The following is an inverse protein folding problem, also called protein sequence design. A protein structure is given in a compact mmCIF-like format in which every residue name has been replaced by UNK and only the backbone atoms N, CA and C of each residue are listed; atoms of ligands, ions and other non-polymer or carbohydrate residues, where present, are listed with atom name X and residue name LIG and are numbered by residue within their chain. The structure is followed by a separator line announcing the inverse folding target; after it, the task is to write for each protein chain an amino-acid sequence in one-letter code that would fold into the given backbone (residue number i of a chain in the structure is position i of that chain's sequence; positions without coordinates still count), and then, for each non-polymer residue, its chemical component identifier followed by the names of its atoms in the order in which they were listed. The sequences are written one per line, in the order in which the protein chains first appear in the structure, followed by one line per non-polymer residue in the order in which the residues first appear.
data_IF_056283158841
#
_entry.id   IF_056283158841
#
_cell.length_a   1.000
_cell.length_b   1.000
_cell.length_c   1.000
_cell.angle_alpha   90.00
_cell.angle_beta   90.00
_cell.angle_gamma   90.00
#
_symmetry.space_group_name_H-M   'P 1'
#
loop_
_entity.id
_entity.type
_entity.pdbx_description
1 polymer ?
#
# COMPACT_ATOMS: atom_id res chain seq x y z
N UNK A 1 -39.39 -14.68 15.82
CA UNK A 1 -38.89 -14.53 14.11
C UNK A 1 -38.02 -13.50 14.52
N UNK A 2 -36.79 -13.74 14.34
CA UNK A 2 -35.50 -12.83 13.65
C UNK A 2 -35.80 -12.03 12.43
N UNK A 3 -35.58 -11.09 12.85
CA UNK A 3 -35.76 -10.22 11.08
C UNK A 3 -34.20 -10.62 10.62
N UNK A 4 -33.74 -10.93 9.52
CA UNK A 4 -32.34 -11.00 9.13
C UNK A 4 -32.69 -9.96 8.56
N UNK A 5 -31.92 -8.57 9.05
CA UNK A 5 -31.25 -7.26 8.33
C UNK A 5 -30.95 -7.34 6.96
N UNK A 6 -31.26 -7.16 5.82
CA UNK A 6 -30.81 -7.36 4.31
C UNK A 6 -29.50 -5.98 4.83
N UNK A 7 -28.54 -6.49 3.56
CA UNK A 7 -27.52 -5.57 3.90
C UNK A 7 -27.71 -4.48 3.24
N UNK A 8 -27.38 -3.30 3.61
CA UNK A 8 -27.62 -1.78 3.00
C UNK A 8 -26.77 -1.77 2.29
N UNK A 9 -27.81 -1.47 1.20
CA UNK A 9 -26.85 -0.88 -0.15
C UNK A 9 -26.24 0.46 -0.09
N UNK A 10 -25.41 0.79 0.25
CA UNK A 10 -24.65 2.76 -0.19
C UNK A 10 -24.99 2.70 -1.57
N UNK A 11 -25.47 4.18 -1.42
CA UNK A 11 -25.20 4.96 -2.83
C UNK A 11 -23.52 5.80 -3.40
N UNK A 12 -23.55 5.34 -4.29
CA UNK A 12 -22.07 5.83 -4.70
C UNK A 12 -22.09 7.79 -4.25
N UNK A 13 -23.43 8.15 -4.75
CA UNK A 13 -23.47 9.68 -3.94
C UNK A 13 -23.37 9.97 -2.01
N UNK A 14 -23.61 8.87 -1.70
CA UNK A 14 -23.64 8.85 0.19
C UNK A 14 -21.80 9.56 0.44
N UNK A 15 -21.00 8.92 -0.01
CA UNK A 15 -19.86 9.96 -0.34
C UNK A 15 -19.54 11.63 -0.66
N UNK A 16 -19.57 12.10 0.01
CA UNK A 16 -19.15 13.66 0.41
C UNK A 16 -18.23 14.55 -0.89
N UNK A 17 -16.48 13.43 -0.64
CA UNK A 17 -15.78 13.69 -1.75
C UNK A 17 -15.35 13.02 -2.28
N UNK A 18 -15.13 13.72 -4.13
CA UNK A 18 -14.61 12.77 -5.07
C UNK A 18 -13.74 11.39 -4.92
N UNK A 19 -12.42 12.03 -3.93
CA UNK A 19 -11.23 11.48 -3.66
C UNK A 19 -11.90 10.22 -2.94
N UNK A 20 -12.38 10.00 -2.05
CA UNK A 20 -12.94 8.91 -0.70
C UNK A 20 -13.75 8.52 -2.05
N UNK A 21 -14.62 8.37 -2.63
CA UNK A 21 -15.55 8.30 -3.67
C UNK A 21 -13.96 6.97 -4.73
N UNK A 22 -13.33 7.22 -5.24
CA UNK A 22 -12.57 6.94 -5.60
C UNK A 22 -11.76 5.45 -5.19
N UNK A 23 -11.34 5.91 -3.89
CA UNK A 23 -11.03 5.22 -2.68
C UNK A 23 -11.32 4.11 -2.80
N UNK A 24 -12.85 4.43 -2.21
CA UNK A 24 -13.95 3.36 -2.15
C UNK A 24 -13.79 2.19 -2.70
N UNK A 25 -13.68 2.76 -4.28
CA UNK A 25 -14.34 1.80 -5.57
C UNK A 25 -12.94 1.17 -5.81
N UNK A 26 -12.21 1.61 -5.16
CA UNK A 26 -10.81 0.77 -5.77
C UNK A 26 -10.44 -0.69 -4.69
N UNK A 27 -11.49 -0.17 -3.67
CA UNK A 27 -11.19 -1.32 -2.64
C UNK A 27 -12.37 -2.52 -2.88
N UNK A 28 -13.45 -1.66 -3.54
CA UNK A 28 -14.15 -2.49 -3.84
C UNK A 28 -13.82 -3.67 -4.75
N UNK A 29 -13.20 -3.19 -5.94
CA UNK A 29 -13.01 -3.75 -6.92
C UNK A 29 -12.36 -4.62 -7.08
N UNK A 30 -10.98 -4.30 -5.81
CA UNK A 30 -9.70 -5.25 -5.66
C UNK A 30 -10.46 -6.49 -4.27
N UNK A 31 -11.64 -5.96 -3.50
CA UNK A 31 -12.07 -7.59 -3.02
C UNK A 31 -12.56 -8.82 -3.76
N UNK A 32 -13.55 -7.80 -4.99
CA UNK A 32 -13.79 -8.43 -6.08
C UNK A 32 -12.90 -8.88 -6.79
N UNK A 33 -11.82 -8.33 -7.20
CA UNK A 33 -11.02 -9.29 -8.17
C UNK A 33 -10.18 -10.48 -7.14
N UNK A 34 -9.94 -10.49 -6.53
CA UNK A 34 -9.29 -11.20 -5.07
C UNK A 34 -10.32 -12.39 -5.16
N UNK A 35 -11.33 -12.15 -4.55
CA UNK A 35 -12.29 -13.10 -4.90
C UNK A 35 -12.39 -14.19 -6.48
N UNK A 36 -12.30 -13.24 -7.18
CA UNK A 36 -12.74 -13.96 -8.54
C UNK A 36 -11.75 -14.38 -9.17
N UNK A 37 -10.44 -13.91 -9.09
CA UNK A 37 -9.97 -13.84 -10.33
C UNK A 37 -8.54 -14.51 -9.17
N UNK A 38 -7.57 -13.91 -8.25
CA UNK A 38 -6.39 -13.99 -7.52
C UNK A 38 -6.61 -15.63 -7.06
N UNK A 39 -7.21 -15.55 -5.90
CA UNK A 39 -7.58 -16.48 -4.61
C UNK A 39 -7.95 -18.07 -5.49
N UNK A 40 -8.35 -18.34 -6.51
CA UNK A 40 -9.33 -18.96 -7.08
C UNK A 40 -8.20 -20.08 -8.27
N UNK A 41 -7.32 -18.83 -8.91
CA UNK A 41 -6.19 -19.30 -9.47
C UNK A 41 -4.75 -20.00 -8.49
N UNK A 42 -4.37 -19.08 -7.48
CA UNK A 42 -3.49 -19.32 -6.71
C UNK A 42 -4.49 -20.79 -5.35
N UNK A 43 -5.20 -20.69 -5.33
CA UNK A 43 -5.81 -21.94 -3.87
C UNK A 43 -5.48 -21.51 -2.62
N UNK A 44 -5.18 -19.43 -2.64
CA UNK A 44 -5.05 -18.85 -1.13
C UNK A 44 -6.24 -18.56 -1.10
N UNK A 45 -6.43 -18.23 0.17
CA UNK A 45 -7.23 -16.72 0.92
C UNK A 45 -6.63 -15.51 1.21
N UNK A 46 -6.59 -14.66 0.39
CA UNK A 46 -5.95 -13.48 0.69
C UNK A 46 -6.74 -12.52 1.43
N UNK A 47 -5.75 -11.03 1.92
CA UNK A 47 -6.66 -10.09 2.66
C UNK A 47 -8.04 -9.69 1.80
N UNK A 48 -8.88 -8.77 2.84
CA UNK A 48 -9.93 -8.51 2.32
C UNK A 48 -10.09 -6.49 3.39
N UNK A 49 -10.38 -5.64 2.51
CA UNK A 49 -11.04 -4.94 2.93
C UNK A 49 -12.38 -4.37 3.27
N UNK A 50 -13.04 -5.64 3.39
CA UNK A 50 -14.60 -5.72 4.08
C UNK A 50 -15.00 -4.36 4.07
N UNK A 51 -15.10 -4.12 2.70
CA UNK A 51 -16.10 -3.13 2.26
C UNK A 51 -17.72 -2.97 1.80
N UNK A 52 -18.56 -2.81 2.33
CA UNK A 52 -19.94 -2.89 2.19
C UNK A 52 -20.01 -3.17 0.41
N UNK A 53 -21.19 -3.38 0.00
CA UNK A 53 -21.91 -3.47 -1.34
C UNK A 53 -22.54 -1.93 -2.06
N UNK A 54 -22.17 -1.63 -2.74
CA UNK A 54 -22.45 -0.20 -3.59
C UNK A 54 -23.37 -0.46 -4.87
N UNK A 55 -23.98 0.17 -5.39
CA UNK A 55 -24.71 0.91 -6.34
C UNK A 55 -24.09 1.66 -6.76
N UNK A 56 -23.40 1.36 -8.40
CA UNK A 56 -22.97 2.51 -8.84
C UNK A 56 -22.91 2.77 -10.20
N UNK A 57 -23.25 4.39 -10.43
CA UNK A 57 -24.06 4.73 -11.44
C UNK A 57 -23.07 5.58 -12.39
N UNK A 58 -21.55 5.77 -11.78
CA UNK A 58 -21.16 7.03 -12.89
C UNK A 58 -20.23 6.37 -13.91
N UNK A 59 -19.57 6.74 -14.76
CA UNK A 59 -18.86 5.89 -15.97
C UNK A 59 -17.30 5.58 -15.80
N UNK A 60 -16.76 7.14 -14.74
CA UNK A 60 -15.95 6.95 -14.09
C UNK A 60 -15.13 6.01 -13.76
N UNK A 61 -16.29 5.51 -12.46
CA UNK A 61 -16.06 4.65 -11.43
C UNK A 61 -15.89 3.15 -12.55
N UNK A 62 -16.52 2.91 -13.66
CA UNK A 62 -16.10 1.66 -14.55
C UNK A 62 -15.17 1.72 -14.62
N UNK A 63 -14.02 2.54 -15.06
CA UNK A 63 -13.28 2.28 -14.99
C UNK A 63 -12.15 2.02 -14.61
N UNK A 64 -12.15 2.46 -13.01
CA UNK A 64 -10.99 1.81 -11.78
C UNK A 64 -11.54 0.55 -11.55
N UNK A 65 -12.61 -0.02 -12.02
CA UNK A 65 -13.03 -1.32 -11.55
C UNK A 65 -12.61 -2.19 -12.82
N UNK A 66 -12.89 -1.48 -14.26
CA UNK A 66 -12.64 -2.43 -15.31
C UNK A 66 -10.49 -2.70 -15.46
N UNK A 67 -10.46 -1.18 -15.30
CA UNK A 67 -8.71 -1.42 -14.89
C UNK A 67 -8.29 -2.05 -14.00
N UNK A 68 -8.62 -1.97 -12.72
CA UNK A 68 -8.52 -2.83 -11.97
C UNK A 68 -8.78 -5.08 -12.09
N UNK A 69 -9.65 -5.26 -12.82
CA UNK A 69 -9.94 -6.42 -13.62
C UNK A 69 -8.38 -6.83 -14.28
N UNK A 70 -8.41 -5.53 -15.15
CA UNK A 70 -7.06 -5.76 -16.21
C UNK A 70 -5.63 -5.95 -15.70
N UNK A 71 -5.38 -5.91 -14.22
CA UNK A 71 -4.27 -5.87 -13.61
C UNK A 71 -4.24 -7.12 -13.36
N UNK A 72 -5.40 -7.34 -12.30
CA UNK A 72 -5.17 -8.92 -12.03
C UNK A 72 -5.61 -10.07 -13.00
N UNK A 73 -5.75 -9.53 -14.27
CA UNK A 73 -5.79 -11.16 -15.40
C UNK A 73 -4.52 -10.76 -16.19
N UNK A 74 -3.63 -9.68 -15.88
CA UNK A 74 -2.62 -9.85 -16.60
C UNK A 74 -1.61 -10.31 -15.73
N UNK A 75 -1.71 -10.27 -14.41
CA UNK A 75 -0.80 -10.52 -13.43
C UNK A 75 -0.90 -12.15 -13.45
N UNK A 76 -1.50 -12.61 -13.64
CA UNK A 76 -2.38 -14.45 -13.44
C UNK A 76 -2.14 -14.94 -14.67
N UNK A 77 -1.98 -14.05 -16.11
CA UNK A 77 -1.99 -14.72 -17.04
C UNK A 77 -1.22 -14.55 -18.01
N UNK A 78 0.01 -13.48 -17.90
CA UNK A 78 0.93 -12.98 -18.86
C UNK A 78 1.82 -14.26 -17.92
N UNK A 79 2.99 -14.24 -18.72
CA UNK A 79 4.02 -15.00 -18.41
C UNK A 79 5.10 -14.32 -17.29
N UNK A 80 5.17 -13.98 -16.26
CA UNK A 80 5.55 -14.01 -15.50
C UNK A 80 6.93 -14.14 -14.81
N UNK A 81 7.94 -13.64 -14.88
CA UNK A 81 9.31 -14.95 -13.33
C UNK A 81 8.75 -14.47 -12.01
N UNK A 82 7.81 -14.29 -11.82
CA UNK A 82 7.09 -14.16 -10.16
C UNK A 82 5.85 -14.57 -9.88
N UNK A 83 5.13 -15.11 -8.47
CA UNK A 83 4.13 -15.44 -7.75
C UNK A 83 3.90 -15.05 -7.22
N UNK A 84 2.54 -15.08 -5.94
CA UNK A 84 2.35 -14.64 -5.07
C UNK A 84 2.37 -16.21 -4.13
N UNK A 85 2.63 -16.46 -3.24
CA UNK A 85 2.50 -17.48 -2.02
C UNK A 85 2.22 -17.25 -0.77
N UNK A 86 1.56 -18.44 -0.40
CA UNK A 86 1.48 -18.02 1.13
C UNK A 86 2.42 -18.09 1.97
N UNK A 87 2.89 -16.84 3.17
CA UNK A 87 3.75 -17.03 4.26
C UNK A 87 3.18 -16.99 5.37
N UNK A 88 3.50 -17.20 6.45
CA UNK A 88 3.14 -17.03 7.80
C UNK A 88 4.34 -16.37 8.79
N UNK A 89 5.48 -15.49 7.88
CA UNK A 89 6.11 -14.84 8.87
C UNK A 89 5.72 -14.03 9.64
N UNK A 90 5.00 -13.18 9.59
CA UNK A 90 3.97 -11.93 9.79
C UNK A 90 2.70 -12.55 10.81
N UNK A 91 2.78 -11.48 12.07
CA UNK A 91 1.47 -12.22 12.17
C UNK A 91 -0.05 -11.59 11.90
N UNK A 92 -0.39 -12.37 10.57
CA UNK A 92 -1.12 -11.73 9.69
C UNK A 92 -2.17 -13.38 9.31
N UNK A 93 -3.03 -13.39 9.37
CA UNK A 93 -4.01 -14.20 9.11
C UNK A 93 -4.22 -14.78 7.76
N UNK A 94 -3.58 -15.18 7.20
CA UNK A 94 -3.47 -15.35 5.82
C UNK A 94 -2.30 -14.77 5.04
N UNK A 95 -1.32 -14.29 5.72
CA UNK A 95 -0.35 -13.61 4.77
C UNK A 95 0.24 -14.32 3.31
N UNK A 96 0.65 -13.20 2.33
CA UNK A 96 0.99 -13.34 1.15
C UNK A 96 2.57 -12.78 0.87
N UNK A 97 3.06 -13.06 -0.25
CA UNK A 97 3.79 -12.69 -0.53
C UNK A 97 4.58 -12.82 -2.25
N UNK A 98 5.57 -11.89 -2.45
CA UNK A 98 5.30 -12.20 -4.13
C UNK A 98 6.89 -13.28 -3.84
N UNK A 99 7.15 -13.89 -4.55
CA UNK A 99 8.76 -14.74 -4.56
C UNK A 99 8.81 -14.62 -6.09
N UNK A 100 10.07 -14.46 -6.70
CA UNK A 100 10.45 -15.07 -8.04
C UNK A 100 10.66 -16.08 -8.43
N UNK A 101 9.87 -16.76 -9.34
CA UNK A 101 9.77 -18.34 -9.62
C UNK A 101 11.00 -18.04 -10.69
N UNK A 102 11.32 -17.64 -11.18
CA UNK A 102 12.86 -17.75 -12.11
C UNK A 102 13.97 -16.89 -11.83
N UNK A 103 15.21 -16.31 -12.53
CA UNK A 103 16.12 -15.39 -12.37
C UNK A 103 15.64 -14.45 -12.82
N UNK A 104 15.50 -12.84 -12.33
CA UNK A 104 15.55 -11.74 -12.62
C UNK A 104 16.39 -10.54 -12.47
N UNK A 105 16.63 -9.88 -13.72
CA UNK A 105 17.82 -9.14 -13.67
C UNK A 105 18.02 -7.80 -13.10
N UNK A 106 19.15 -7.08 -12.30
CA UNK A 106 18.96 -5.75 -12.04
C UNK A 106 18.18 -4.77 -13.12
N UNK A 107 17.65 -3.71 -12.47
CA UNK A 107 17.21 -2.47 -13.50
C UNK A 107 15.95 -2.97 -14.33
N UNK A 108 15.38 -3.91 -14.15
CA UNK A 108 13.92 -4.29 -15.03
C UNK A 108 13.04 -3.85 -13.83
N UNK A 109 11.91 -3.11 -14.74
CA UNK A 109 10.47 -2.99 -14.40
C UNK A 109 9.36 -4.26 -14.47
N UNK A 110 9.10 -4.28 -13.49
CA UNK A 110 8.02 -5.34 -13.03
C UNK A 110 6.43 -4.94 -13.77
N UNK A 111 6.30 -4.96 -14.79
CA UNK A 111 4.43 -4.41 -15.07
C UNK A 111 3.42 -4.47 -14.49
N UNK A 112 3.67 -5.71 -14.52
CA UNK A 112 2.48 -6.90 -14.05
C UNK A 112 2.29 -6.64 -12.29
N UNK A 113 3.33 -6.48 -11.72
CA UNK A 113 3.15 -6.11 -10.37
C UNK A 113 3.02 -5.29 -9.92
N UNK A 114 1.98 -4.34 -10.28
CA UNK A 114 1.42 -2.86 -10.47
C UNK A 114 0.12 -2.99 -9.56
N UNK A 115 -0.34 -1.58 -8.97
CA UNK A 115 -1.44 -1.16 -8.71
C UNK A 115 -2.00 -0.19 -8.96
N UNK A 116 -2.95 0.65 -8.47
CA UNK A 116 -3.82 1.23 -8.44
C UNK A 116 -3.75 2.48 -7.41
N UNK A 117 -3.21 3.87 -7.83
CA UNK A 117 -3.16 4.75 -6.29
C UNK A 117 -4.47 5.87 -6.55
N UNK A 118 -5.00 6.16 -5.96
CA UNK A 118 -6.14 6.92 -5.87
C UNK A 118 -5.89 7.73 -4.14
N UNK A 119 -6.36 9.11 -4.05
CA UNK A 119 -5.98 9.85 -2.47
C UNK A 119 -7.41 9.79 -1.85
N UNK A 120 -7.44 10.06 -0.54
CA UNK A 120 -8.07 9.94 -0.02
C UNK A 120 -8.22 10.87 1.29
N UNK A 121 -9.07 11.15 2.12
CA UNK A 121 -9.18 12.09 3.49
C UNK A 121 -9.21 11.14 4.60
N UNK A 122 -8.71 11.77 5.77
CA UNK A 122 -8.14 11.21 7.10
C UNK A 122 -9.31 10.24 7.33
N UNK A 123 -10.98 11.08 7.11
CA UNK A 123 -11.90 10.58 7.07
C UNK A 123 -12.88 9.01 6.86
N UNK A 124 -11.72 8.57 5.82
CA UNK A 124 -11.78 7.82 4.95
C UNK A 124 -11.47 6.70 6.05
N UNK A 125 -10.46 6.63 6.67
CA UNK A 125 -10.42 5.02 7.65
C UNK A 125 -10.77 4.97 8.47
N UNK A 126 -11.29 3.86 8.69
CA UNK A 126 -11.82 3.21 9.85
C UNK A 126 -10.74 2.23 10.42
N UNK A 127 -10.16 2.55 11.57
CA UNK A 127 -8.91 1.57 11.62
C UNK A 127 -9.05 0.55 11.97
N UNK A 128 -8.61 -0.41 11.83
CA UNK A 128 -8.54 -2.57 11.08
C UNK A 128 -9.78 -2.31 10.79
N UNK A 129 -9.79 -1.99 9.76
CA UNK A 129 -11.04 -2.34 8.53
C UNK A 129 -10.36 -1.99 7.10
N UNK A 130 -9.74 -0.97 6.81
CA UNK A 130 -9.23 -0.52 5.63
C UNK A 130 -8.24 0.02 5.50
N UNK A 131 -7.44 0.22 6.26
CA UNK A 131 -6.14 1.09 7.03
C UNK A 131 -4.80 0.02 6.17
N UNK A 132 -5.39 -1.10 6.07
CA UNK A 132 -4.01 -2.11 5.77
C UNK A 132 -3.12 -1.57 4.58
N UNK A 133 -3.33 -1.12 3.17
CA UNK A 133 -2.82 -0.63 2.10
C UNK A 133 -3.04 0.65 1.60
N UNK A 134 -2.40 1.42 2.73
CA UNK A 134 -2.32 2.93 2.40
C UNK A 134 -0.85 3.16 2.58
N UNK A 135 -0.36 4.62 1.72
CA UNK A 135 0.62 4.81 0.93
C UNK A 135 0.91 6.63 1.34
N UNK A 136 1.72 7.24 1.79
CA UNK A 136 2.04 8.47 2.02
C UNK A 136 2.60 8.95 0.90
N UNK A 137 2.85 9.81 0.32
CA UNK A 137 3.79 10.57 -0.58
C UNK A 137 4.73 11.32 -0.11
N UNK A 138 6.07 11.14 0.09
CA UNK A 138 6.86 11.93 0.49
C UNK A 138 6.81 13.17 -0.47
N UNK A 139 6.39 13.29 -1.12
CA UNK A 139 6.25 14.61 -2.77
C UNK A 139 5.02 15.86 -2.36
N UNK A 140 4.28 15.39 -1.86
CA UNK A 140 3.15 16.11 -1.61
C UNK A 140 2.23 15.77 -0.42
N UNK A 141 2.96 14.74 0.42
CA UNK A 141 2.39 14.45 2.00
C UNK A 141 0.91 14.42 1.76
N UNK A 142 0.30 13.46 0.73
CA UNK A 142 -1.12 13.07 0.92
C UNK A 142 -1.19 11.65 1.18
N UNK A 143 -2.05 10.94 1.79
CA UNK A 143 -2.26 9.93 1.42
C UNK A 143 -2.88 8.68 0.32
N UNK A 144 -2.31 7.70 0.10
CA UNK A 144 -3.01 7.18 -1.15
C UNK A 144 -3.70 5.68 -0.56
N UNK A 145 -4.98 5.11 -1.23
CA UNK A 145 -4.89 4.07 -1.29
C UNK A 145 -4.33 3.33 -2.72
N UNK A 146 -3.38 2.41 -2.46
CA UNK A 146 -2.78 1.85 -2.99
C UNK A 146 -2.76 0.00 -3.45
N UNK A 147 -3.68 -0.39 -4.28
CA UNK A 147 -3.86 -1.42 -4.34
C UNK A 147 -4.06 -2.52 -5.45
N UNK A 148 -4.09 -3.84 -5.22
CA UNK A 148 -3.36 -4.71 -6.97
C UNK A 148 -2.55 -5.40 -6.33
N UNK A 149 -1.67 -6.31 -7.24
CA UNK A 149 -0.73 -7.67 -7.08
C UNK A 149 0.10 -7.17 -6.57
N UNK A 150 1.14 -5.87 -6.54
CA UNK A 150 1.80 -4.84 -5.84
C UNK A 150 1.35 -4.82 -4.44
N UNK A 151 0.31 -4.70 -3.36
CA UNK A 151 0.14 -5.13 -2.64
C UNK A 151 1.04 -6.24 -1.73
N UNK A 152 0.89 -7.14 -2.36
CA UNK A 152 1.37 -8.30 -1.88
C UNK A 152 3.08 -8.38 -1.37
N UNK A 153 3.71 -7.16 -2.26
CA UNK A 153 4.96 -6.96 -1.62
C UNK A 153 5.59 -6.57 -0.52
N UNK A 154 6.11 -7.38 0.18
CA UNK A 154 6.73 -6.80 1.64
C UNK A 154 7.12 -6.01 1.86
N UNK A 155 8.12 -5.68 2.99
CA UNK A 155 8.90 -4.84 3.74
C UNK A 155 9.71 -5.41 3.38
N UNK A 156 11.06 -5.54 3.11
CA UNK A 156 12.66 -5.52 3.50
C UNK A 156 13.50 -4.06 4.06
N UNK A 157 14.68 -4.15 4.71
CA UNK A 157 14.97 -2.87 5.07
C UNK A 157 16.36 -3.15 4.35
N UNK A 158 16.65 -4.01 3.32
CA UNK A 158 17.37 -4.46 2.63
C UNK A 158 17.19 -4.42 1.27
N UNK A 159 15.40 -3.85 0.57
CA UNK A 159 14.64 -4.74 -0.22
C UNK A 159 15.43 -5.24 -1.63
N UNK A 160 15.07 -5.63 -2.34
CA UNK A 160 15.79 -6.08 -3.45
C UNK A 160 14.99 -4.85 -4.87
N UNK A 161 13.99 -4.21 -4.91
CA UNK A 161 13.05 -3.60 -5.58
C UNK A 161 12.58 -2.32 -4.61
N UNK A 162 12.32 -1.32 -5.78
CA UNK A 162 11.92 -0.02 -5.47
C UNK A 162 10.46 0.59 -6.36
N UNK A 163 9.93 1.35 -5.74
CA UNK A 163 8.83 1.75 -6.27
C UNK A 163 8.93 2.40 -7.70
N UNK A 164 8.33 2.54 -8.77
CA UNK A 164 8.54 2.85 -9.97
C UNK A 164 7.04 3.17 -10.47
N UNK A 165 6.99 4.42 -10.82
CA UNK A 165 5.86 5.27 -11.25
C UNK A 165 5.37 5.41 -12.41
N UNK A 166 4.17 4.72 -12.99
CA UNK A 166 4.18 4.87 -14.50
C UNK A 166 3.38 6.05 -15.01
N UNK A 167 2.34 5.62 -14.08
CA UNK A 167 1.08 7.11 -14.29
C UNK A 167 1.12 7.87 -13.13
N UNK A 168 0.21 8.84 -13.17
CA UNK A 168 -0.14 9.59 -12.32
C UNK A 168 -1.20 8.90 -11.12
N UNK A 169 -1.61 7.70 -11.52
CA UNK A 169 -2.77 6.86 -10.73
C UNK A 169 -1.80 4.96 -11.00
N UNK A 170 -0.97 4.89 -11.34
CA UNK A 170 -0.82 3.52 -11.50
C UNK A 170 1.06 3.23 -11.09
N UNK A 171 1.30 2.52 -10.30
CA UNK A 171 2.76 2.25 -10.04
C UNK A 171 2.84 0.98 -9.68
N UNK A 172 4.47 0.47 -10.09
CA UNK A 172 4.92 -0.95 -10.08
C UNK A 172 6.09 -0.67 -9.31
N UNK A 173 7.22 -1.65 -9.54
CA UNK A 173 8.69 -2.07 -9.45
C UNK A 173 9.33 -2.05 -10.02
N UNK A 174 10.87 -1.47 -10.12
CA UNK A 174 11.72 -2.02 -10.59
C UNK A 174 13.06 -2.66 -9.73
N UNK A 175 13.33 -3.69 -10.27
CA UNK A 175 14.36 -4.29 -9.55
C UNK A 175 16.01 -3.70 -9.41
N UNK A 176 16.46 -3.70 -7.99
CA UNK A 176 17.64 -2.72 -7.65
C UNK A 176 18.67 -4.01 -7.82
N UNK A 177 18.72 -4.84 -7.82
CA UNK A 177 19.99 -6.07 -8.15
C UNK A 177 19.38 -7.10 -9.01
N UNK A 178 19.84 -8.36 -8.88
CA UNK A 178 19.08 -9.38 -9.31
C UNK A 178 18.43 -10.07 -8.66
N UNK A 179 17.71 -11.10 -8.90
CA UNK A 179 16.42 -11.45 -8.03
C UNK A 179 16.59 -12.89 -8.33
N UNK A 180 16.66 -13.55 -7.54
CA UNK A 180 17.33 -15.16 -7.86
C UNK A 180 15.65 -15.89 -7.50
N UNK A 181 15.52 -17.43 -8.50
CA UNK A 181 14.81 -17.98 -7.97
C UNK A 181 14.57 -18.23 -6.77
N UNK A 182 12.92 -18.78 -6.62
CA UNK A 182 12.83 -18.73 -4.74
C UNK A 182 12.91 -17.28 -3.92
N UNK A 183 13.86 -16.47 -4.45
CA UNK A 183 13.86 -15.33 -3.37
C UNK A 183 12.53 -14.73 -3.50
N UNK A 184 12.17 -13.63 -2.57
CA UNK A 184 10.85 -13.02 -1.98
C UNK A 184 11.68 -11.54 -2.47
N UNK A 185 10.69 -11.23 -3.69
CA UNK A 185 10.44 -9.82 -4.03
C UNK A 185 9.77 -9.19 -2.74
N UNK A 186 10.97 -7.86 -2.31
CA UNK A 186 10.97 -6.73 -1.57
C UNK A 186 10.73 -5.43 -1.87
N UNK A 187 10.39 -4.48 -0.78
CA UNK A 187 10.54 -2.96 -1.33
C UNK A 187 10.62 -2.48 0.10
N UNK A 188 11.52 -1.30 0.58
CA UNK A 188 11.56 -0.39 1.33
C UNK A 188 10.10 0.32 1.74
N UNK A 189 9.30 0.12 2.42
CA UNK A 189 8.23 0.70 2.79
C UNK A 189 8.27 2.43 3.30
N UNK A 190 9.48 2.80 4.45
CA UNK A 190 9.87 4.16 4.65
C UNK A 190 10.47 3.53 6.18
N UNK A 191 11.13 4.65 6.52
CA UNK A 191 12.38 4.34 7.55
C UNK A 191 11.44 4.21 9.00
N UNK A 192 10.37 4.59 9.22
CA UNK A 192 9.22 4.79 10.38
C UNK A 192 8.17 4.08 10.38
N UNK A 193 7.94 2.89 9.54
CA UNK A 193 6.89 1.95 9.26
C UNK A 193 6.58 0.92 10.47
N UNK A 194 7.09 0.75 10.75
CA UNK A 194 7.17 -0.40 12.26
C UNK A 194 7.67 0.43 13.40
N UNK A 195 7.34 1.43 13.31
CA UNK A 195 7.53 2.10 14.47
C UNK A 195 8.69 3.34 14.22
N UNK A 196 9.16 4.25 15.19
CA UNK A 196 10.42 4.69 15.26
C UNK A 196 12.03 3.95 14.56
N UNK A 197 12.53 4.32 13.39
CA UNK A 197 13.28 4.08 12.88
C UNK A 197 13.07 1.94 12.56
N UNK A 198 12.12 1.73 12.14
CA UNK A 198 11.28 0.33 12.12
C UNK A 198 11.86 -0.40 13.51
N UNK A 199 11.78 0.03 14.38
CA UNK A 199 11.82 -0.61 15.83
C UNK A 199 11.24 -2.00 16.05
N UNK A 200 10.17 -2.17 15.13
CA UNK A 200 9.13 -3.26 15.65
C UNK A 200 9.18 -4.04 14.36
N UNK A 201 10.13 -3.74 13.11
CA UNK A 201 10.24 -4.62 11.87
C UNK A 201 10.65 -5.99 12.04
N UNK A 202 10.04 -7.09 11.59
CA UNK A 202 10.29 -8.23 11.33
C UNK A 202 10.64 -8.64 10.27
N UNK A 203 11.67 -8.23 9.19
CA UNK A 203 12.04 -8.53 8.21
C UNK A 203 13.15 -9.05 7.55
N UNK A 204 13.49 -9.86 6.95
CA UNK A 204 14.62 -10.72 7.05
C UNK A 204 16.13 -9.92 7.37
N UNK A 205 16.46 -9.00 6.62
CA UNK A 205 17.22 -8.20 6.80
C UNK A 205 17.50 -7.70 8.58
N UNK A 206 16.24 -7.81 9.05
CA UNK A 206 16.20 -7.14 10.24
C UNK A 206 16.67 -8.23 11.30
N UNK A 207 16.38 -9.55 11.06
CA UNK A 207 16.75 -10.32 11.83
C UNK A 207 18.03 -11.26 11.46
N UNK A 208 18.30 -11.12 10.08
CA UNK A 208 19.91 -11.40 9.84
C UNK A 208 20.92 -10.59 11.20
N UNK A 209 20.51 -9.51 10.87
CA UNK A 209 21.23 -8.23 11.64
C UNK A 209 20.91 -7.86 13.39
N UNK A 210 20.31 -8.54 13.82
CA UNK A 210 19.42 -8.58 15.24
C UNK A 210 19.15 -6.91 15.12
N UNK A 211 18.35 -6.45 14.96
CA UNK A 211 17.72 -5.28 14.71
C UNK A 211 16.38 -5.05 14.81
N UNK A 212 16.00 -3.87 14.59
CA UNK A 212 14.33 -4.05 14.61
C UNK A 212 13.51 -4.53 16.06
N UNK A 213 12.84 -5.74 15.87
CA UNK A 213 12.38 -6.75 16.37
C UNK A 213 12.96 -7.34 17.19
N UNK A 214 13.93 -7.86 16.60
CA UNK A 214 15.13 -8.71 17.04
C UNK A 214 16.17 -8.51 18.04
N UNK A 215 16.02 -7.11 17.61
CA UNK A 215 17.20 -6.28 18.58
C UNK A 215 17.01 -6.66 20.05
N UNK A 216 18.48 -7.44 20.70
CA UNK A 216 18.23 -7.97 22.18
C UNK A 216 18.34 -6.73 22.79
N UNK A 217 17.42 -6.57 24.17
CA UNK A 217 17.89 -5.24 24.81
C UNK A 217 18.96 -6.35 25.51
N UNK A 218 20.05 -5.70 25.55
CA UNK A 218 21.17 -5.24 26.54
C UNK A 218 20.25 -5.44 28.42
N UNK A 219 20.51 -6.48 28.24
CA UNK A 219 20.18 -5.76 30.26
C UNK A 219 21.57 -5.30 30.45
N UNK A 220 20.94 -4.18 30.76
CA UNK A 220 21.83 -2.99 31.42
C UNK A 220 21.90 -3.26 32.56
N UNK A 221 22.52 -3.98 33.72
CA UNK A 221 23.03 -3.70 34.46
C UNK A 221 22.89 -2.37 35.36
N UNK A 222 21.64 -1.91 35.71
CA UNK A 222 21.50 -0.43 35.84
C UNK A 222 22.31 -0.53 37.69
N UNK A 223 23.29 0.13 37.67
CA UNK A 223 23.96 0.73 38.52
C UNK A 223 23.00 1.88 39.34
N UNK A 224 22.63 1.67 40.64
CA UNK A 224 21.52 2.97 40.89
C UNK A 224 22.67 3.78 41.30
N UNK A 225 22.23 4.88 40.45
CA UNK A 225 22.21 6.21 40.57
C UNK A 225 21.43 7.14 40.44
N UNK A 226 20.95 7.38 42.25
CA UNK A 226 19.30 8.05 42.39
C UNK A 226 19.44 9.21 42.38
N UNK A 227 18.62 9.56 41.22
CA UNK A 227 18.29 11.37 41.63
C UNK A 227 16.79 11.82 40.96
N UNK A 228 15.88 11.87 42.20
CA UNK A 228 14.82 12.95 42.17
C UNK A 228 13.91 13.16 41.25
N UNK A 229 12.71 12.32 41.15
CA UNK A 229 11.65 12.61 41.25
C UNK A 229 11.35 14.12 40.82
N UNK A 230 10.60 14.23 40.22
CA UNK A 230 9.77 16.23 39.96
C UNK A 230 8.98 15.09 38.62
N UNK A 231 7.63 14.83 39.26
CA UNK A 231 6.30 14.87 38.45
C UNK A 231 6.20 16.29 37.49
N UNK A 232 5.86 16.49 35.98
CA UNK A 232 4.51 17.40 35.66
C UNK A 232 3.25 16.83 35.72
N UNK A 233 2.65 17.57 36.48
CA UNK A 233 1.06 17.48 36.31
C UNK A 233 0.40 17.74 34.76
N UNK A 234 -0.92 16.89 34.52
CA UNK A 234 -1.81 17.38 34.37
C UNK A 234 -1.75 19.31 33.75
N UNK A 235 -2.14 20.04 32.42
CA UNK A 235 -2.06 20.83 31.85
C UNK A 235 -1.04 21.36 31.53
N UNK A 236 -0.88 21.55 30.23
CA UNK A 236 -2.05 22.53 28.92
C UNK A 236 -2.57 22.13 27.83
N UNK A 237 -3.49 21.74 27.84
CA UNK A 237 -4.55 21.86 26.70
C UNK A 237 -4.57 23.61 26.71
N UNK A 238 -4.35 24.08 25.47
CA UNK A 238 -4.98 25.12 24.54
C UNK A 238 -3.85 26.04 23.75
N UNK A 239 -4.50 25.52 22.54
CA UNK A 239 -4.63 26.84 21.41
C UNK A 239 -3.15 26.66 20.61
N UNK A 240 -3.55 26.07 19.39
CA UNK A 240 -3.34 26.76 18.18
C UNK A 240 -4.83 26.67 17.19
N UNK A 241 -5.13 27.65 16.71
CA UNK A 241 -6.80 27.72 15.99
C UNK A 241 -6.73 26.95 14.88
N UNK A 242 -7.68 26.37 14.28
CA UNK A 242 -8.44 26.24 12.68
C UNK A 242 -8.11 27.38 12.56
N UNK A 243 -7.95 27.60 11.44
CA UNK A 243 -8.69 28.71 10.07
C UNK A 243 -9.03 27.62 9.05
N UNK A 244 -10.23 26.69 8.49
CA UNK A 244 -10.95 26.01 7.51
C UNK A 244 -10.32 27.15 6.53
N UNK A 245 -9.80 26.52 5.55
CA UNK A 245 -11.06 26.48 3.95
C UNK A 245 -10.17 25.76 2.79
N UNK A 246 -10.69 24.94 2.16
CA UNK A 246 -10.53 24.39 0.84
C UNK A 246 -10.05 24.78 -0.21
N UNK A 247 -9.35 24.02 -0.46
CA UNK A 247 -9.12 23.80 -2.24
C UNK A 247 -8.80 22.86 -2.94
N UNK A 248 -9.58 21.80 -2.98
CA UNK A 248 -9.00 20.41 -4.16
C UNK A 248 -9.15 21.16 -5.69
N UNK A 249 -8.25 22.24 -5.88
CA UNK A 249 -8.17 22.48 -7.50
C UNK A 249 -8.11 21.42 -8.10
N UNK A 250 -8.84 21.96 -9.37
CA UNK A 250 -8.51 20.99 -10.88
C UNK A 250 -7.21 20.52 -11.72
N UNK A 251 -6.96 19.75 -11.58
CA UNK A 251 -5.40 19.43 -13.06
C UNK A 251 -6.45 18.50 -13.53
N UNK A 252 -7.36 18.43 -14.52
CA UNK A 252 -7.71 17.90 -15.40
C UNK A 252 -7.55 18.26 -17.01
N UNK A 253 -6.29 17.56 -17.47
CA UNK A 253 -6.33 17.97 -19.14
C UNK A 253 -5.64 16.47 -19.57
N UNK A 254 -6.48 15.56 -19.96
CA UNK A 254 -6.46 14.39 -20.58
C UNK A 254 -6.75 14.31 -21.89
N UNK A 255 -5.38 15.16 -22.80
CA UNK A 255 -5.73 15.15 -24.24
C UNK A 255 -4.59 14.37 -25.08
N UNK A 256 -5.01 13.36 -25.40
CA UNK A 256 -3.71 12.62 -26.29
C UNK A 256 -3.77 12.77 -27.44
N UNK A 257 -2.54 13.44 -28.16
CA UNK A 257 -2.36 13.90 -29.48
C UNK A 257 -0.62 13.65 -30.20
N UNK A 258 -0.58 12.16 -30.58
CA UNK A 258 0.66 11.76 -31.80
C UNK A 258 1.17 12.75 -31.80
N UNK A 259 2.70 13.69 -31.77
CA UNK A 259 3.73 14.62 -32.48
C UNK A 259 5.20 13.40 -32.02
N UNK A 260 5.64 12.76 -32.50
CA UNK A 260 7.46 12.56 -32.68
C UNK A 260 8.00 13.62 -32.23
N UNK A 261 8.63 13.62 -31.45
CA UNK A 261 9.85 14.86 -31.26
C UNK A 261 11.65 14.17 -30.34
N UNK A 262 12.47 14.20 -31.42
CA UNK A 262 14.07 13.25 -30.50
C UNK A 262 14.32 14.25 -29.37
N UNK A 263 14.74 13.55 -28.50
CA UNK A 263 16.21 14.12 -27.89
C UNK A 263 15.21 15.51 -26.72
N UNK A 264 16.02 15.60 -25.29
CA UNK A 264 17.14 15.09 -24.47
C UNK A 264 17.29 14.99 -23.07
N UNK A 265 17.95 14.56 -22.57
CA UNK A 265 18.17 14.08 -21.31
C UNK A 265 17.70 15.22 -20.08
N UNK A 266 16.61 14.17 -19.16
CA UNK A 266 16.09 15.04 -17.92
C UNK A 266 15.76 14.21 -16.96
N UNK A 267 16.21 13.76 -15.94
CA UNK A 267 16.03 12.68 -14.88
C UNK A 267 15.06 12.78 -13.99
N UNK A 268 13.59 13.11 -14.40
CA UNK A 268 12.13 13.13 -13.84
C UNK A 268 11.84 11.31 -13.13
N UNK A 269 12.53 11.21 -11.52
CA UNK A 269 12.57 10.06 -10.94
C UNK A 269 11.31 10.62 -10.00
N UNK A 270 10.16 10.68 -9.92
CA UNK A 270 9.07 11.25 -9.40
C UNK A 270 9.06 10.09 -8.43
N UNK A 271 9.72 10.22 -6.79
CA UNK A 271 9.87 9.16 -6.32
C UNK A 271 8.57 9.05 -4.84
N UNK A 272 8.31 8.16 -5.29
CA UNK A 272 6.80 7.68 -4.15
C UNK A 272 7.52 7.34 -3.05
N UNK A 273 7.34 7.91 -2.39
CA UNK A 273 7.95 7.17 -0.47
C UNK A 273 7.23 7.47 0.51
N UNK A 274 7.40 6.27 1.20
CA UNK A 274 6.53 6.42 2.98
C UNK A 274 5.39 5.71 2.45
N UNK A 275 4.94 4.21 2.46
CA UNK A 275 3.99 3.26 2.82
C UNK A 275 3.73 3.11 4.64
N UNK A 276 2.23 3.25 4.69
CA UNK A 276 1.78 2.63 5.79
C UNK A 276 0.77 1.23 5.76
N UNK A 277 1.13 0.23 5.93
CA UNK A 277 0.29 -0.86 6.38
C UNK A 277 0.45 -1.03 7.27
N UNK A 278 -0.55 -0.76 7.82
CA UNK A 278 -0.91 -1.40 9.24
C UNK A 278 -1.30 -2.84 9.20
N UNK A 279 -0.85 -3.67 9.64
CA UNK A 279 -1.16 -5.12 9.65
C UNK A 279 -1.39 -5.10 11.76
N UNK A 280 -2.41 -5.22 11.83
CA UNK A 280 -3.15 -6.08 13.00
C UNK A 280 -3.06 -7.26 12.80
#
# INVERSE_FOLDING_TARGET
MTTSGQPRYMDDEEWPLKCDRRAAVLCVADDACLNSILDRILGIQTHRNKTPQFHFKDSEIRHIINKQQLIYKAFCNNPVPYTIQKHNRFDELNGAKVVATKHIKKNIVLFELCGQLYPFSDKFLIPGVNDFSTVTSSVNDKDYMFLGPVAFINHDCHPNTQWHSRTKTLSCVKTLRDIFTNEEITVFYGPNFFGVNNRYCKCKTCEDHHRGFFSVKKAVSMDIEQDKVTQPTSKDLQDINKSDNSDCKNDDDDRSGSRNLNTNTGNNNAHLSYLFMSFM
#
